data_IF_433484508410
#
_entry.id   IF_433484508410
#
_cell.length_a   1.000
_cell.length_b   1.000
_cell.length_c   1.000
_cell.angle_alpha   90.00
_cell.angle_beta   90.00
_cell.angle_gamma   90.00
#
_symmetry.space_group_name_H-M   'P 1'
#
loop_
_entity.id
_entity.type
_entity.pdbx_description
1 polymer ?
#
# COMPACT_ATOMS: atom_id res chain seq x y z
N UNK A 1 -8.31 -8.06 -3.51
CA UNK A 1 -9.55 -7.74 -2.22
C UNK A 1 -10.90 -7.92 -3.69
N UNK A 2 -11.36 -9.08 -3.04
CA UNK A 2 -12.54 -9.43 -4.08
C UNK A 2 -13.30 -8.49 -4.36
N UNK A 3 -14.27 -8.27 -5.69
CA UNK A 3 -15.05 -8.24 -6.17
C UNK A 3 -16.45 -7.69 -5.73
N UNK A 4 -16.82 -8.59 -4.32
CA UNK A 4 -17.76 -9.49 -3.65
C UNK A 4 -18.45 -8.32 -2.63
N UNK A 5 -17.57 -7.84 -2.24
CA UNK A 5 -18.02 -5.92 -1.05
C UNK A 5 -17.72 -4.99 -1.44
N UNK A 6 -18.77 -3.97 -1.24
CA UNK A 6 -19.02 -2.37 -2.03
C UNK A 6 -18.23 -1.64 -1.07
N UNK A 7 -17.98 -1.73 -0.05
CA UNK A 7 -16.76 -1.41 1.00
C UNK A 7 -16.15 -1.95 1.92
N UNK A 8 -14.99 -1.28 2.46
CA UNK A 8 -14.13 -2.00 3.55
C UNK A 8 -14.81 -2.56 4.85
N UNK A 9 -15.61 -1.43 4.72
CA UNK A 9 -16.95 -2.16 6.09
C UNK A 9 -17.36 -3.18 5.78
N UNK A 10 -18.23 -3.21 5.04
CA UNK A 10 -18.75 -4.24 4.49
C UNK A 10 -17.87 -5.63 4.32
N UNK A 11 -16.60 -5.63 3.79
CA UNK A 11 -15.69 -6.66 4.72
C UNK A 11 -15.42 -6.82 5.53
N UNK A 12 -15.31 -6.10 6.48
CA UNK A 12 -15.08 -6.12 7.93
C UNK A 12 -16.17 -6.47 8.51
N UNK A 13 -17.54 -6.18 8.40
CA UNK A 13 -18.70 -6.82 9.10
C UNK A 13 -19.35 -8.27 8.63
N UNK A 14 -18.73 -8.78 7.02
CA UNK A 14 -18.88 -10.24 6.89
C UNK A 14 -17.76 -10.92 7.74
N UNK A 15 -16.54 -10.18 7.73
CA UNK A 15 -15.69 -11.26 8.32
C UNK A 15 -15.81 -11.71 9.82
N UNK A 16 -16.73 -10.38 10.83
CA UNK A 16 -16.83 -10.35 11.98
C UNK A 16 -18.14 -10.71 12.42
N UNK A 17 -18.51 -11.03 11.38
CA UNK A 17 -20.20 -11.78 11.40
C UNK A 17 -21.35 -10.27 11.77
N UNK A 18 -20.80 -8.93 11.78
CA UNK A 18 -21.55 -7.98 12.85
C UNK A 18 -22.65 -7.73 11.42
N UNK A 19 -24.06 -7.39 12.21
CA UNK A 19 -25.13 -7.04 11.35
C UNK A 19 -25.39 -5.39 11.51
N UNK A 20 -25.90 -4.65 10.84
CA UNK A 20 -25.73 -3.63 10.05
C UNK A 20 -26.94 -2.79 11.75
N UNK A 21 -27.37 -3.52 11.71
CA UNK A 21 -28.17 -3.44 13.60
C UNK A 21 -27.38 -3.41 14.46
N UNK A 22 -26.51 -4.42 14.68
CA UNK A 22 -25.62 -4.18 15.73
C UNK A 22 -24.53 -3.24 16.04
N UNK A 23 -23.97 -2.58 14.42
CA UNK A 23 -23.16 -1.86 14.80
C UNK A 23 -23.85 -0.45 14.86
N UNK A 24 -24.76 -0.14 14.06
CA UNK A 24 -25.80 0.71 14.95
C UNK A 24 -25.90 1.68 16.03
N UNK A 25 -26.38 0.48 16.81
CA UNK A 25 -26.63 0.22 18.26
C UNK A 25 -25.55 0.02 19.02
N UNK A 26 -24.15 0.10 18.72
CA UNK A 26 -23.18 0.40 19.11
C UNK A 26 -22.31 1.51 19.27
N UNK A 27 -22.47 1.85 17.91
CA UNK A 27 -22.21 3.70 17.34
C UNK A 27 -23.14 4.27 17.75
N UNK A 28 -24.36 3.82 18.71
CA UNK A 28 -25.49 4.92 18.81
C UNK A 28 -25.85 6.43 17.39
N UNK A 29 -26.35 5.35 16.37
CA UNK A 29 -26.26 6.00 15.63
C UNK A 29 -27.23 5.59 14.18
N UNK A 30 -28.05 5.62 13.53
CA UNK A 30 -29.70 5.50 12.70
C UNK A 30 -28.46 4.38 12.02
N UNK A 31 -29.50 3.46 11.89
CA UNK A 31 -29.34 1.94 10.87
C UNK A 31 -28.77 2.39 9.58
N UNK A 32 -29.29 3.60 9.04
CA UNK A 32 -29.99 3.96 7.23
C UNK A 32 -28.08 4.45 7.26
N UNK A 33 -27.52 4.79 7.99
CA UNK A 33 -26.31 5.67 8.28
C UNK A 33 -25.47 4.51 8.19
N UNK A 34 -25.28 3.54 8.69
CA UNK A 34 -24.17 2.57 8.96
C UNK A 34 -24.59 1.81 7.93
N UNK A 35 -25.66 1.49 7.13
CA UNK A 35 -26.49 0.60 5.42
C UNK A 35 -25.67 1.31 4.33
N UNK A 36 -25.45 2.95 4.73
CA UNK A 36 -25.19 3.95 3.49
C UNK A 36 -23.23 3.77 3.64
N UNK A 37 -22.83 3.84 4.74
CA UNK A 37 -21.60 3.25 4.62
C UNK A 37 -21.19 1.67 3.89
N UNK A 38 -21.90 0.83 4.37
CA UNK A 38 -21.31 -0.61 4.09
C UNK A 38 -22.08 -0.54 2.27
N UNK A 39 -22.48 -0.01 1.96
CA UNK A 39 -22.90 0.14 0.72
C UNK A 39 -22.13 1.09 -0.39
N UNK A 40 -21.36 1.40 0.60
CA UNK A 40 -20.57 3.26 0.17
C UNK A 40 -21.34 4.12 -0.93
N UNK A 41 -22.48 4.26 -0.29
CA UNK A 41 -23.27 5.36 -0.95
C UNK A 41 -22.78 6.61 -0.30
N UNK A 42 -22.75 6.49 1.12
CA UNK A 42 -21.98 7.70 2.09
C UNK A 42 -20.69 7.38 2.48
N UNK A 43 -19.65 8.30 2.15
CA UNK A 43 -18.13 8.08 2.77
C UNK A 43 -18.06 8.36 3.86
N UNK A 44 -16.85 7.68 4.66
CA UNK A 44 -17.19 7.93 6.03
C UNK A 44 -15.66 9.30 6.16
N UNK A 45 -15.72 9.86 6.82
CA UNK A 45 -15.43 11.27 6.73
C UNK A 45 -13.96 10.85 8.09
N UNK A 46 -12.85 11.28 7.40
CA UNK A 46 -11.72 11.25 8.51
C UNK A 46 -11.50 12.25 9.88
N UNK A 47 -12.68 13.00 10.10
CA UNK A 47 -13.06 14.19 10.73
C UNK A 47 -14.31 13.83 11.76
N UNK A 48 -14.57 12.17 11.64
CA UNK A 48 -16.07 12.10 12.38
C UNK A 48 -15.84 11.63 13.08
N UNK A 49 -16.28 11.66 14.57
CA UNK A 49 -16.17 10.89 15.47
C UNK A 49 -16.35 9.21 15.08
N UNK A 50 -17.36 9.02 14.28
CA UNK A 50 -17.78 7.60 14.23
C UNK A 50 -16.78 6.96 13.58
N UNK A 51 -15.92 7.67 12.74
CA UNK A 51 -14.68 6.84 12.97
C UNK A 51 -13.81 5.74 13.24
N UNK A 52 -13.69 6.50 14.63
CA UNK A 52 -12.60 6.13 16.18
C UNK A 52 -13.66 5.27 16.00
N UNK A 53 -15.11 5.40 16.39
CA UNK A 53 -15.99 4.65 16.81
C UNK A 53 -16.36 3.30 16.47
N UNK A 54 -16.49 3.07 15.20
CA UNK A 54 -15.93 2.33 14.31
C UNK A 54 -14.51 1.07 14.47
N UNK A 55 -13.47 2.22 14.64
CA UNK A 55 -12.43 1.41 14.74
C UNK A 55 -11.86 0.47 16.49
N UNK A 56 -12.81 1.40 17.49
CA UNK A 56 -12.96 0.34 18.77
C UNK A 56 -13.37 -0.66 18.73
N UNK A 57 -14.83 -0.39 17.88
CA UNK A 57 -15.61 -1.26 17.91
C UNK A 57 -15.16 -2.85 17.05
N UNK A 58 -14.71 -2.54 16.64
CA UNK A 58 -13.71 -4.09 16.02
C UNK A 58 -12.51 -4.40 16.53
N UNK A 59 -11.94 -3.34 17.32
CA UNK A 59 -10.96 -3.80 18.18
C UNK A 59 -10.72 -4.68 19.10
N UNK A 60 -11.79 -4.33 20.01
CA UNK A 60 -12.51 -4.04 21.13
C UNK A 60 -13.09 -5.81 20.71
N UNK A 61 -13.89 -5.79 19.78
CA UNK A 61 -14.25 -7.65 18.88
C UNK A 61 -13.13 -8.61 19.13
N UNK A 62 -12.03 -7.93 18.28
CA UNK A 62 -10.57 -8.77 18.02
C UNK A 62 -10.23 -9.09 19.44
N UNK A 63 -10.05 -8.13 20.26
CA UNK A 63 -9.12 -8.79 21.45
C UNK A 63 -9.67 -9.49 22.27
N UNK A 64 -11.95 -9.73 21.89
CA UNK A 64 -12.44 -10.77 22.85
C UNK A 64 -12.65 -12.17 22.12
N UNK A 65 -12.16 -11.97 20.41
CA UNK A 65 -12.36 -13.09 20.22
C UNK A 65 -11.24 -13.89 19.74
N UNK A 66 -10.53 -14.93 19.97
CA UNK A 66 -9.35 -16.16 19.77
C UNK A 66 -8.93 -16.39 18.92
N UNK A 67 -9.63 -15.29 17.68
CA UNK A 67 -9.10 -15.11 16.25
C UNK A 67 -8.19 -14.25 16.13
N UNK A 68 -7.42 -13.33 15.81
CA UNK A 68 -7.07 -12.54 15.73
C UNK A 68 -6.67 -11.96 13.82
N UNK A 69 -7.76 -11.36 13.89
CA UNK A 69 -8.90 -11.65 12.26
C UNK A 69 -8.70 -10.39 11.63
N UNK A 70 -8.43 -9.81 12.41
CA UNK A 70 -8.04 -8.01 12.54
C UNK A 70 -6.45 -8.38 11.69
N UNK A 71 -5.15 -8.85 12.59
CA UNK A 71 -3.96 -8.72 12.22
C UNK A 71 -3.75 -9.53 10.93
N UNK A 72 -4.71 -10.91 10.85
CA UNK A 72 -4.90 -11.51 9.47
C UNK A 72 -5.09 -10.48 8.31
N UNK A 73 -5.76 -10.04 8.42
CA UNK A 73 -6.09 -9.02 7.07
C UNK A 73 -5.29 -7.40 6.96
N UNK A 74 -4.55 -7.24 8.10
CA UNK A 74 -3.38 -5.75 8.38
C UNK A 74 -2.04 -6.63 7.28
N UNK A 75 -1.93 -8.00 7.89
CA UNK A 75 -0.82 -8.81 7.35
C UNK A 75 -0.75 -8.97 5.58
N UNK A 76 -1.67 -9.51 5.47
CA UNK A 76 -2.06 -9.06 4.01
C UNK A 76 -1.78 -8.03 3.25
N UNK A 77 -2.38 -7.10 3.93
CA UNK A 77 -2.07 -5.62 3.23
C UNK A 77 -0.98 -4.73 3.63
N UNK A 78 -0.52 -5.50 4.48
CA UNK A 78 0.65 -4.63 4.86
C UNK A 78 2.04 -5.75 5.21
N UNK A 79 2.61 -6.07 4.31
CA UNK A 79 3.80 -7.50 4.69
C UNK A 79 4.77 -6.95 5.75
N UNK A 80 5.16 -5.97 6.25
CA UNK A 80 6.51 -5.59 7.19
C UNK A 80 5.74 -5.18 8.56
N UNK A 81 4.31 -5.78 8.88
CA UNK A 81 3.73 -5.05 10.31
C UNK A 81 4.32 -6.09 11.47
N UNK A 82 5.46 -6.12 11.97
CA UNK A 82 6.00 -6.36 13.00
C UNK A 82 5.78 -6.77 14.46
N UNK A 83 5.09 -5.12 14.38
CA UNK A 83 5.01 -4.46 15.87
C UNK A 83 3.75 -3.93 16.38
N UNK A 84 2.79 -5.10 17.47
CA UNK A 84 1.52 -5.25 17.63
C UNK A 84 1.21 -4.10 18.36
N UNK A 85 1.13 -2.71 18.49
CA UNK A 85 0.93 -1.93 19.72
C UNK A 85 -0.73 -1.96 19.31
N UNK A 86 -1.87 -1.82 20.45
CA UNK A 86 -2.84 -1.68 19.93
C UNK A 86 -3.09 -0.40 19.50
N UNK A 87 -2.59 0.73 19.54
CA UNK A 87 -2.41 2.20 19.21
C UNK A 87 -2.42 1.92 17.56
N UNK A 88 -1.22 0.86 17.01
CA UNK A 88 -0.83 1.01 15.68
C UNK A 88 -1.57 0.29 14.88
N UNK A 89 -2.37 -0.55 15.80
CA UNK A 89 -3.82 -1.80 15.21
C UNK A 89 -4.46 -0.37 15.00
N UNK A 90 -5.37 0.41 15.49
CA UNK A 90 -5.74 1.47 15.37
C UNK A 90 -5.61 2.37 14.70
N UNK A 91 -4.36 2.95 14.21
CA UNK A 91 -4.27 3.51 13.66
C UNK A 91 -4.06 3.12 12.04
N UNK A 92 -3.82 1.69 11.92
CA UNK A 92 -3.88 1.16 10.62
C UNK A 92 -5.14 0.84 9.98
N UNK A 93 -5.62 0.28 11.06
CA UNK A 93 -7.30 0.11 10.80
C UNK A 93 -8.19 1.42 10.23
N UNK A 94 -7.69 2.38 10.87
CA UNK A 94 -8.29 3.69 9.85
C UNK A 94 -7.76 3.83 9.23
N UNK A 95 -6.67 3.94 8.72
CA UNK A 95 -6.19 4.22 7.25
C UNK A 95 -6.94 3.27 6.63
N UNK A 96 -6.76 1.90 6.89
CA UNK A 96 -7.37 0.81 5.79
C UNK A 96 -9.05 1.07 5.76
N UNK A 97 -9.84 1.37 7.11
CA UNK A 97 -11.29 2.05 6.42
C UNK A 97 -11.28 3.31 5.49
N UNK A 98 -10.55 4.10 5.74
CA UNK A 98 -10.58 5.66 4.75
C UNK A 98 -9.72 4.92 3.33
N UNK A 99 -9.28 4.43 3.12
CA UNK A 99 -8.64 3.19 2.42
C UNK A 99 -9.86 2.99 1.23
N UNK A 100 -10.71 3.87 0.27
CA UNK A 100 -11.63 3.31 -0.33
C UNK A 100 -11.51 2.21 -1.20
N UNK A 101 -11.84 1.73 -1.14
CA UNK A 101 -11.76 0.63 -2.88
C UNK A 101 -11.93 1.56 -4.05
N UNK A 102 -11.66 2.43 -3.79
CA UNK A 102 -11.83 3.20 -5.06
C UNK A 102 -10.69 2.86 -6.05
N UNK A 103 -11.34 1.81 -7.14
CA UNK A 103 -10.67 2.40 -8.46
C UNK A 103 -10.57 3.77 -8.46
N UNK A 104 -9.03 3.81 -8.24
CA UNK A 104 -8.28 5.29 -9.09
C UNK A 104 -9.63 5.77 -9.99
N UNK A 105 -10.88 7.16 -9.21
CA UNK A 105 -11.89 7.50 -10.39
C UNK A 105 -10.98 8.14 -11.50
N UNK A 106 -11.05 7.98 -12.42
CA UNK A 106 -10.60 8.77 -13.67
C UNK A 106 -10.85 10.08 -13.91
N UNK A 107 -12.66 10.52 -12.42
CA UNK A 107 -12.94 11.11 -12.67
C UNK A 107 -12.28 12.49 -11.75
N UNK A 108 -11.06 11.96 -10.15
CA UNK A 108 -10.10 12.88 -10.02
C UNK A 108 -9.37 13.18 -10.95
N UNK A 109 -8.54 12.29 -11.78
CA UNK A 109 -8.06 12.74 -12.76
C UNK A 109 -7.83 13.41 -13.95
N UNK A 110 -9.22 13.54 -14.75
CA UNK A 110 -10.00 14.55 -14.95
C UNK A 110 -9.93 16.41 -14.47
N UNK A 111 -10.24 16.13 -13.49
CA UNK A 111 -10.16 17.27 -12.60
C UNK A 111 -9.00 17.72 -12.59
N UNK A 112 -7.88 17.54 -12.51
CA UNK A 112 -6.63 17.56 -12.20
C UNK A 112 -5.30 17.78 -13.51
N UNK A 113 -6.38 16.93 -15.04
CA UNK A 113 -5.76 17.39 -15.92
C UNK A 113 -6.28 18.50 -16.75
N UNK A 114 -6.68 19.59 -16.49
CA UNK A 114 -6.99 20.99 -16.23
C UNK A 114 -6.02 21.89 -16.11
N UNK A 115 -4.97 21.15 -15.54
CA UNK A 115 -3.32 22.26 -14.92
C UNK A 115 -2.68 21.76 -16.18
N UNK A 116 -2.76 23.00 -17.20
CA UNK A 116 -1.10 22.36 -17.92
C UNK A 116 -0.02 22.86 -17.48
N UNK A 117 0.94 21.68 -17.68
CA UNK A 117 1.45 21.25 -16.94
C UNK A 117 1.73 20.50 -16.05
N UNK A 118 0.69 19.90 -15.26
CA UNK A 118 0.60 18.99 -14.50
C UNK A 118 0.40 17.85 -14.60
N UNK A 119 0.98 16.40 -14.31
CA UNK A 119 0.85 15.15 -14.76
C UNK A 119 0.84 14.21 -13.07
N UNK A 120 0.12 13.47 -12.60
CA UNK A 120 -0.11 12.89 -11.94
C UNK A 120 0.59 11.35 -12.09
N UNK A 121 1.49 10.67 -11.43
CA UNK A 121 2.09 9.60 -11.79
C UNK A 121 1.51 8.57 -10.44
N UNK A 122 1.89 7.58 -10.30
CA UNK A 122 1.88 6.36 -9.13
C UNK A 122 2.65 5.97 -9.10
N UNK A 123 3.48 5.78 -7.98
CA UNK A 123 5.01 4.88 -7.97
C UNK A 123 4.96 3.74 -6.42
N UNK A 124 5.69 3.17 -6.34
CA UNK A 124 5.83 2.00 -5.25
C UNK A 124 7.29 2.66 -4.59
N UNK A 125 7.30 3.26 -3.23
CA UNK A 125 8.05 3.55 -2.68
C UNK A 125 9.10 2.24 -1.95
N UNK A 126 10.10 1.97 -2.29
CA UNK A 126 10.81 0.40 -1.16
C UNK A 126 11.76 1.14 -0.03
N UNK A 127 11.14 0.64 1.09
CA UNK A 127 12.59 1.40 2.35
C UNK A 127 13.27 0.22 2.64
N UNK A 128 14.79 0.81 3.12
CA UNK A 128 16.04 0.43 4.14
C UNK A 128 16.41 -0.37 2.98
N UNK A 129 17.85 -1.11 3.35
CA UNK A 129 18.38 -1.85 2.52
C UNK A 129 17.94 -2.85 1.36
N UNK A 130 16.90 -3.89 1.80
CA UNK A 130 16.23 -4.73 1.51
C UNK A 130 15.24 -4.01 0.27
N UNK A 131 14.51 -2.97 0.44
CA UNK A 131 14.38 -1.69 -0.41
C UNK A 131 14.98 -1.55 -1.81
N UNK A 132 15.94 -1.02 -1.39
CA UNK A 132 17.15 -0.87 -2.23
C UNK A 132 17.39 -2.21 -3.47
N UNK A 133 18.00 -3.02 -2.84
CA UNK A 133 18.04 -4.47 -3.64
C UNK A 133 16.89 -4.56 -4.34
N UNK A 134 15.97 -4.69 -3.73
CA UNK A 134 14.34 -5.03 -4.66
C UNK A 134 14.09 -3.90 -5.53
N UNK A 135 14.57 -2.43 -5.34
CA UNK A 135 14.44 -1.55 -6.44
C UNK A 135 15.52 -1.87 -7.65
N UNK A 136 16.68 -2.06 -7.25
CA UNK A 136 17.64 -2.12 -7.95
C UNK A 136 17.71 -3.80 -9.11
N UNK A 137 17.05 -4.68 -8.54
CA UNK A 137 17.07 -5.66 -9.27
C UNK A 137 15.43 -5.58 -10.31
N UNK A 138 14.52 -5.11 -9.87
CA UNK A 138 13.49 -4.33 -10.82
C UNK A 138 13.85 -3.75 -11.79
N UNK A 139 14.55 -2.77 -11.75
CA UNK A 139 15.00 -2.02 -12.79
C UNK A 139 16.06 -2.97 -13.82
N UNK A 140 17.12 -3.59 -13.43
CA UNK A 140 17.77 -4.65 -14.20
C UNK A 140 16.89 -5.30 -14.61
N UNK A 141 15.74 -6.37 -14.28
CA UNK A 141 15.24 -7.08 -14.83
C UNK A 141 14.38 -6.38 -16.09
N UNK A 142 13.79 -4.92 -15.56
CA UNK A 142 12.96 -4.61 -16.73
C UNK A 142 14.19 -3.98 -18.19
N UNK A 143 15.27 -3.68 -17.96
CA UNK A 143 16.46 -2.79 -18.72
C UNK A 143 16.60 -4.19 -19.17
N UNK A 144 17.05 -5.42 -18.92
CA UNK A 144 16.96 -7.21 -19.50
C UNK A 144 15.89 -7.40 -20.36
N UNK A 145 14.94 -7.22 -19.90
CA UNK A 145 13.35 -7.45 -20.89
C UNK A 145 12.50 -6.62 -22.01
N UNK A 146 13.68 -5.28 -22.10
CA UNK A 146 13.58 -4.63 -23.11
C UNK A 146 14.66 -4.39 -24.10
N UNK A 147 14.07 -4.37 -25.28
CA UNK A 147 14.56 -4.85 -26.90
C UNK A 147 16.53 -3.71 -26.77
N UNK A 148 17.49 -3.81 -26.84
CA UNK A 148 18.91 -3.05 -26.98
C UNK A 148 18.71 -2.29 -28.43
N UNK A 149 19.22 -1.39 -28.32
CA UNK A 149 19.85 -0.03 -27.08
C UNK A 149 19.20 0.06 -26.39
N UNK A 150 19.73 0.68 -24.96
CA UNK A 150 19.05 1.11 -23.86
C UNK A 150 20.27 1.86 -23.18
N UNK A 151 19.69 3.23 -22.73
CA UNK A 151 20.59 3.58 -21.88
C UNK A 151 20.01 3.81 -20.55
N UNK A 152 21.32 3.63 -19.39
CA UNK A 152 20.52 3.39 -18.17
C UNK A 152 21.51 4.91 -17.53
N UNK A 153 20.68 5.48 -16.60
CA UNK A 153 20.80 7.02 -16.08
C UNK A 153 21.02 6.56 -14.95
N UNK A 154 21.78 6.40 -13.92
CA UNK A 154 21.69 6.31 -12.62
C UNK A 154 21.82 7.55 -11.79
N UNK A 155 21.38 8.03 -10.60
CA UNK A 155 21.42 8.83 -9.94
C UNK A 155 21.64 8.54 -8.70
N UNK A 156 22.84 8.90 -7.57
CA UNK A 156 22.87 8.70 -6.43
C UNK A 156 23.09 9.86 -5.76
N UNK A 157 22.06 10.96 -4.65
CA UNK A 157 22.38 11.48 -3.83
C UNK A 157 24.15 11.36 -2.92
N UNK A 158 24.02 9.93 -2.65
CA UNK A 158 24.92 9.83 -1.31
C UNK A 158 25.86 8.64 -1.99
N UNK A 159 26.79 9.50 -2.06
CA UNK A 159 27.76 8.14 -2.40
C UNK A 159 29.03 7.35 -1.22
N UNK A 160 28.16 6.85 -0.91
CA UNK A 160 29.16 6.64 0.62
C UNK A 160 28.22 5.21 1.20
N UNK A 161 27.28 4.68 -0.26
CA UNK A 161 26.28 3.85 0.51
C UNK A 161 26.66 2.23 0.20
N UNK A 162 26.84 1.44 0.83
CA UNK A 162 27.03 0.21 1.28
C UNK A 162 26.37 -0.80 0.92
N UNK A 163 24.94 -0.37 0.37
CA UNK A 163 23.93 -1.48 0.55
C UNK A 163 23.89 -2.50 -0.49
N UNK A 164 24.58 -2.74 -1.49
CA UNK A 164 24.81 -3.13 -2.55
C UNK A 164 26.15 -4.49 -2.39
N UNK A 165 26.63 -4.17 -1.23
CA UNK A 165 28.15 -4.78 -0.79
C UNK A 165 27.86 -5.92 0.51
N UNK A 166 27.15 -5.07 1.04
CA UNK A 166 26.94 -6.20 2.61
C UNK A 166 26.13 -6.97 2.68
N UNK A 167 25.53 -7.43 1.48
CA UNK A 167 25.07 -8.88 0.93
C UNK A 167 26.09 -9.41 -0.07
N UNK A 168 26.67 -10.75 -0.23
CA UNK A 168 27.50 -11.35 -0.57
C UNK A 168 26.74 -11.76 -1.78
N UNK A 169 25.24 -12.54 -1.82
CA UNK A 169 24.78 -12.75 -2.76
C UNK A 169 24.40 -12.53 -3.69
N UNK A 170 23.61 -11.03 -3.15
CA UNK A 170 22.88 -9.95 -3.79
C UNK A 170 24.23 -9.78 -5.06
N UNK A 171 25.09 -9.12 -4.35
CA UNK A 171 26.59 -8.24 -4.62
C UNK A 171 26.54 -9.21 -6.32
N UNK A 172 27.11 -10.17 -5.99
CA UNK A 172 27.24 -11.62 -7.07
C UNK A 172 25.89 -11.36 -7.97
N UNK A 173 25.13 -11.75 -7.90
CA UNK A 173 23.71 -11.33 -8.73
C UNK A 173 23.74 -9.69 -9.38
N UNK A 174 24.07 -9.25 -8.76
CA UNK A 174 24.22 -7.40 -9.21
C UNK A 174 24.77 -7.32 -10.10
N UNK A 175 26.07 -7.56 -9.91
CA UNK A 175 27.42 -7.36 -10.90
C UNK A 175 27.02 -8.07 -11.84
N UNK A 176 26.52 -9.43 -11.77
CA UNK A 176 26.18 -10.28 -12.71
C UNK A 176 25.11 -9.39 -13.90
N UNK A 177 24.55 -9.17 -13.42
CA UNK A 177 23.07 -8.77 -14.42
C UNK A 177 24.07 -7.41 -14.99
N UNK A 178 24.52 -6.37 -14.40
CA UNK A 178 24.91 -5.20 -14.95
C UNK A 178 26.38 -5.91 -16.11
N UNK A 179 26.56 -6.83 -15.94
CA UNK A 179 27.68 -7.33 -16.86
C UNK A 179 26.84 -7.81 -18.40
N UNK A 180 25.57 -8.22 -18.28
CA UNK A 180 24.60 -8.95 -18.95
C UNK A 180 24.46 -7.79 -19.80
N UNK A 181 23.32 -6.68 -18.75
CA UNK A 181 23.27 -5.88 -19.98
C UNK A 181 23.90 -4.90 -20.90
N UNK A 182 25.22 -4.56 -20.24
CA UNK A 182 26.74 -4.06 -20.87
C UNK A 182 26.53 -4.87 -22.26
N UNK A 183 27.08 -6.39 -21.91
CA UNK A 183 26.85 -7.39 -23.10
C UNK A 183 25.81 -7.46 -24.50
N UNK A 184 24.51 -7.02 -23.93
CA UNK A 184 23.47 -6.65 -25.21
C UNK A 184 23.22 -5.23 -25.28
N UNK A 185 24.43 -4.97 -25.43
CA UNK A 185 24.92 -3.74 -25.78
C UNK A 185 24.06 -2.61 -25.22
N UNK A 186 23.73 -2.50 -24.08
CA UNK A 186 23.11 -1.32 -23.86
C UNK A 186 24.40 -0.51 -22.71
N UNK A 187 23.80 0.97 -22.71
CA UNK A 187 24.68 1.60 -21.74
C UNK A 187 24.31 2.13 -20.59
N UNK A 188 25.37 2.79 -19.67
CA UNK A 188 25.20 3.02 -18.19
C UNK A 188 25.64 4.54 -18.04
N UNK A 189 24.95 4.90 -17.60
CA UNK A 189 25.21 6.36 -17.39
C UNK A 189 25.36 6.79 -15.50
N UNK A 190 26.08 7.13 -14.96
CA UNK A 190 26.26 7.37 -13.53
C UNK A 190 26.05 8.86 -13.85
N UNK A 191 24.76 9.45 -13.59
CA UNK A 191 24.76 11.14 -12.83
C UNK A 191 25.26 11.63 -11.59
N UNK A 192 26.44 12.44 -11.82
CA UNK A 192 26.56 13.29 -10.76
C UNK A 192 26.59 14.32 -10.51
N UNK A 193 25.79 15.04 -9.42
CA UNK A 193 25.36 16.33 -8.65
C UNK A 193 26.49 17.12 -7.82
#
# INVERSE_FOLDING_TARGET
MDSKYPSRLAYLMDKFTVTAKELSEALHVDHSLVSKWRNNKRTLSPRSPHLENIVNFFLAMDSNSKFNTLSDIMQDQFPNFSNETPVMKAALLKKWLLGSPKKVSRNNLLNSLNKRGSYTAQFDVLKGNKGRRQASLRLMNLALSLPPPQELLLYSQSSQENWYSEDKKFSATWKNNYLEILHRGNSISLIHS
#
